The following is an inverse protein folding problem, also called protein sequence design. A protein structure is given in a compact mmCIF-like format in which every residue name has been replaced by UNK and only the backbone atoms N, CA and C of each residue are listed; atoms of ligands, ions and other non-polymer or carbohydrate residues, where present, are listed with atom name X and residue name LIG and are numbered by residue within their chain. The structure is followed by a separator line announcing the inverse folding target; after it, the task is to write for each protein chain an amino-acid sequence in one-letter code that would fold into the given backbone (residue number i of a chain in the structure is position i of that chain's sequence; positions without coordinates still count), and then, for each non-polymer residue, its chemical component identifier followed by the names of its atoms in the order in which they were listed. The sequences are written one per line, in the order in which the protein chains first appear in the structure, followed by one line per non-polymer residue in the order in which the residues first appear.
data_IF_314307597914
#
_entry.id   IF_314307597914
#
_cell.length_a   1.000
_cell.length_b   1.000
_cell.length_c   1.000
_cell.angle_alpha   90.00
_cell.angle_beta   90.00
_cell.angle_gamma   90.00
#
_symmetry.space_group_name_H-M   'P 1'
#
loop_
_entity.id
_entity.type
_entity.pdbx_description
1 polymer ?
#
# COMPACT_ATOMS: atom_id res chain seq x y z
N UNK A 1 26.26 -20.14 23.31
CA UNK A 1 25.90 -19.26 24.35
C UNK A 1 24.64 -18.46 23.49
N UNK A 2 23.31 -18.48 24.34
CA UNK A 2 22.49 -17.99 24.25
C UNK A 2 22.04 -16.99 23.21
N UNK A 3 20.84 -16.94 23.37
CA UNK A 3 20.16 -15.37 22.06
C UNK A 3 19.44 -14.79 23.08
N UNK A 4 19.72 -13.12 22.64
CA UNK A 4 18.87 -11.93 22.64
C UNK A 4 19.77 -10.59 22.15
N UNK A 5 19.28 -10.07 21.27
CA UNK A 5 17.83 -9.59 20.95
C UNK A 5 17.85 -8.79 19.53
N UNK A 6 17.51 -8.97 19.00
CA UNK A 6 16.94 -8.17 18.00
C UNK A 6 16.29 -6.56 18.10
N UNK A 7 15.59 -6.22 18.94
CA UNK A 7 14.83 -5.58 19.42
C UNK A 7 15.81 -4.07 19.36
N UNK A 8 14.88 -3.44 18.78
CA UNK A 8 15.57 -1.89 18.32
C UNK A 8 15.88 -0.86 19.68
N UNK A 9 17.09 -0.29 19.50
CA UNK A 9 17.43 0.51 20.80
C UNK A 9 15.87 1.71 20.92
N UNK A 10 15.80 2.03 22.31
CA UNK A 10 14.75 2.62 22.07
C UNK A 10 14.68 3.79 21.62
N UNK A 11 16.26 4.48 21.83
CA UNK A 11 16.66 5.56 20.74
C UNK A 11 16.23 5.90 19.16
N UNK A 12 16.32 4.29 18.80
CA UNK A 12 16.48 4.37 17.41
C UNK A 12 14.32 4.23 17.33
N UNK A 13 13.91 3.55 18.14
CA UNK A 13 12.64 3.79 17.75
C UNK A 13 11.43 4.90 17.64
N UNK A 14 12.35 5.82 19.27
CA UNK A 14 11.46 7.00 19.16
C UNK A 14 12.07 8.48 18.03
N UNK A 15 13.62 7.87 17.50
CA UNK A 15 13.87 8.46 16.38
C UNK A 15 12.97 8.31 14.73
N UNK A 16 12.82 7.14 15.04
CA UNK A 16 12.22 6.45 13.65
C UNK A 16 10.70 7.02 13.83
N UNK A 17 9.90 6.98 15.25
CA UNK A 17 8.73 7.39 14.93
C UNK A 17 8.53 9.21 15.06
N UNK A 18 9.57 10.16 15.31
CA UNK A 18 9.70 11.18 15.17
C UNK A 18 9.66 12.05 13.64
N UNK A 19 10.71 11.14 13.15
CA UNK A 19 10.98 10.93 12.15
C UNK A 19 9.32 10.74 10.63
N UNK A 20 8.64 9.84 10.70
CA UNK A 20 7.35 9.52 10.42
C UNK A 20 6.64 10.48 10.61
N UNK A 21 6.42 11.51 11.92
CA UNK A 21 5.94 12.90 11.86
C UNK A 21 5.88 13.33 11.28
N UNK A 22 7.31 13.88 10.98
CA UNK A 22 7.87 15.05 10.60
C UNK A 22 7.52 14.89 8.75
N UNK A 23 8.06 13.80 8.37
CA UNK A 23 7.44 13.27 7.03
C UNK A 23 5.78 13.52 6.90
N UNK A 24 4.97 13.03 7.36
CA UNK A 24 4.00 13.37 7.37
C UNK A 24 2.83 14.83 7.67
N UNK A 25 3.63 15.80 7.72
CA UNK A 25 3.53 17.29 7.95
C UNK A 25 3.47 17.86 7.03
N UNK A 26 5.02 17.23 6.52
CA UNK A 26 5.75 17.67 5.20
C UNK A 26 4.59 17.49 3.91
N UNK A 27 4.62 16.00 3.72
CA UNK A 27 3.80 15.42 2.75
C UNK A 27 2.65 16.78 2.60
N UNK A 28 2.14 16.79 1.00
CA UNK A 28 1.10 17.74 0.68
C UNK A 28 0.09 16.43 0.63
N UNK A 29 -1.16 17.16 1.34
CA UNK A 29 -2.35 16.41 1.15
C UNK A 29 -3.37 16.27 0.20
N UNK A 30 -2.80 17.38 -1.11
CA UNK A 30 -3.37 17.65 -2.18
C UNK A 30 -3.01 16.90 -3.37
N UNK A 31 -1.58 15.77 -2.90
CA UNK A 31 -0.56 15.19 -4.01
C UNK A 31 -1.57 14.21 -4.60
N UNK A 32 -1.98 13.72 -5.43
CA UNK A 32 -2.42 13.00 -6.01
C UNK A 32 -2.06 11.66 -6.05
N UNK A 33 -2.72 10.21 -5.33
CA UNK A 33 -1.86 9.17 -5.11
C UNK A 33 -2.24 8.47 -6.10
N UNK A 34 -2.50 8.94 -7.55
CA UNK A 34 -2.72 8.43 -9.06
C UNK A 34 -1.94 8.80 -9.91
N UNK A 35 -1.17 8.30 -10.83
CA UNK A 35 -0.65 8.41 -11.92
C UNK A 35 -1.46 8.11 -13.20
N UNK A 36 -1.54 9.01 -14.10
CA UNK A 36 -1.80 9.28 -15.43
C UNK A 36 -0.97 8.02 -15.70
N UNK A 37 -1.20 7.02 -16.47
CA UNK A 37 -0.30 5.80 -17.54
C UNK A 37 -0.68 6.24 -18.36
N UNK A 38 -1.37 6.39 -19.49
CA UNK A 38 -1.74 6.69 -20.54
C UNK A 38 -3.10 7.11 -20.20
N UNK A 39 -3.28 8.51 -21.97
CA UNK A 39 -4.22 9.42 -22.42
C UNK A 39 -4.79 8.49 -23.95
N UNK A 40 -5.70 8.87 -24.30
CA UNK A 40 -6.35 7.86 -25.65
C UNK A 40 -7.40 9.63 -26.21
N UNK A 41 -7.24 10.03 -26.95
CA UNK A 41 -8.27 10.92 -27.70
C UNK A 41 -8.80 10.56 -28.62
N UNK A 42 -9.97 10.14 -29.07
CA UNK A 42 -10.40 9.78 -29.99
C UNK A 42 -11.85 10.85 -30.48
N UNK A 43 -11.73 11.25 -31.81
CA UNK A 43 -12.40 12.67 -32.24
C UNK A 43 -13.10 11.84 -33.22
N UNK A 44 -14.59 12.20 -33.38
CA UNK A 44 -15.13 11.32 -34.72
C UNK A 44 -16.19 12.68 -34.70
N UNK A 45 -16.71 12.82 -36.27
CA UNK A 45 -17.47 13.71 -37.18
C UNK A 45 -18.52 13.03 -36.84
N UNK A 46 -19.86 13.12 -36.34
CA UNK A 46 -21.29 12.52 -36.84
C UNK A 46 -22.11 13.15 -37.04
N UNK A 47 -22.54 13.73 -38.27
CA UNK A 47 -23.99 14.48 -38.26
C UNK A 47 -23.71 15.71 -38.14
N UNK A 48 -22.45 16.62 -39.00
CA UNK A 48 -22.67 17.50 -38.52
C UNK A 48 -21.69 18.39 -37.32
N UNK A 49 -21.09 17.19 -36.66
CA UNK A 49 -20.68 17.54 -34.83
C UNK A 49 -19.53 16.79 -34.88
N UNK A 50 -18.63 17.62 -34.09
CA UNK A 50 -17.62 16.88 -33.57
C UNK A 50 -17.43 16.05 -31.95
N UNK A 51 -17.90 14.66 -32.21
CA UNK A 51 -17.48 14.23 -30.90
C UNK A 51 -15.95 13.76 -30.25
N UNK A 52 -15.90 14.39 -28.94
CA UNK A 52 -14.36 14.16 -28.72
C UNK A 52 -14.82 13.50 -27.56
N UNK A 53 -13.59 12.12 -27.52
CA UNK A 53 -13.50 11.33 -26.44
C UNK A 53 -12.31 10.89 -25.44
N UNK A 54 -12.01 11.18 -24.55
CA UNK A 54 -10.55 11.17 -24.16
C UNK A 54 -10.90 10.37 -22.80
N UNK A 55 -10.01 8.89 -22.92
CA UNK A 55 -9.84 7.79 -22.01
C UNK A 55 -8.60 8.32 -21.24
N UNK A 56 -8.74 8.31 -20.01
CA UNK A 56 -6.99 8.53 -19.42
C UNK A 56 -7.57 7.48 -17.97
N UNK A 57 -6.44 6.53 -18.43
CA UNK A 57 -5.92 5.21 -17.54
C UNK A 57 -4.98 5.67 -16.31
N UNK A 58 -5.14 5.62 -15.04
CA UNK A 58 -4.53 5.85 -14.46
C UNK A 58 -4.53 4.59 -13.28
N UNK A 59 -2.67 4.51 -12.62
CA UNK A 59 -2.89 3.63 -10.99
C UNK A 59 -2.71 4.45 -10.01
N UNK A 60 -3.30 4.03 -9.42
CA UNK A 60 -3.51 4.12 -7.54
C UNK A 60 -2.10 3.62 -7.10
N UNK A 61 -1.05 4.08 -6.38
CA UNK A 61 -0.25 3.48 -5.60
C UNK A 61 -0.62 3.60 -4.31
N UNK A 62 -0.45 2.65 -3.61
CA UNK A 62 -0.55 1.90 -1.87
C UNK A 62 0.47 1.74 -1.38
N UNK A 63 0.60 2.40 -0.39
CA UNK A 63 2.06 2.47 0.72
C UNK A 63 1.94 0.87 1.00
N UNK A 64 3.31 0.88 1.25
CA UNK A 64 3.73 -0.64 1.38
C UNK A 64 3.33 -1.11 3.02
N UNK A 65 3.12 -0.35 3.79
CA UNK A 65 2.04 -0.33 5.06
C UNK A 65 0.56 -0.94 5.03
N UNK A 66 0.17 -0.37 4.30
CA UNK A 66 -1.05 -0.59 3.77
C UNK A 66 -1.30 -2.47 2.85
N UNK A 67 0.07 -3.08 2.33
CA UNK A 67 0.12 -3.92 1.94
C UNK A 67 0.18 -5.48 2.75
N UNK A 68 0.39 -4.85 3.47
CA UNK A 68 0.64 -5.84 5.53
C UNK A 68 -0.89 -6.53 5.27
N UNK A 69 -0.82 -8.15 5.02
CA UNK A 69 -1.99 -9.10 5.37
C UNK A 69 -2.08 -8.77 7.34
N UNK A 70 -3.49 -8.58 7.66
CA UNK A 70 -3.33 -8.71 9.05
C UNK A 70 -3.38 -9.86 9.83
N UNK A 71 -1.74 -10.50 9.65
CA UNK A 71 -1.84 -11.37 11.24
C UNK A 71 -2.45 -11.53 12.41
N UNK A 72 -3.93 -11.42 12.54
CA UNK A 72 -4.72 -11.55 13.58
C UNK A 72 -5.23 -12.85 13.56
N UNK A 73 -4.79 -14.08 12.79
CA UNK A 73 -5.87 -15.10 13.13
C UNK A 73 -5.18 -16.77 12.90
N UNK A 74 -4.09 -17.37 13.23
CA UNK A 74 -3.46 -18.31 13.40
C UNK A 74 -3.78 -18.63 14.51
N UNK A 75 -4.62 -19.62 15.02
CA UNK A 75 -4.34 -20.06 16.30
C UNK A 75 -4.11 -21.71 16.02
N UNK A 76 -2.66 -22.63 16.08
CA UNK A 76 -2.76 -23.36 16.27
C UNK A 76 -3.46 -24.43 16.88
N UNK A 77 -4.90 -24.85 16.51
CA UNK A 77 -5.22 -25.90 17.52
C UNK A 77 -4.51 -27.12 17.69
N UNK A 78 -3.97 -27.31 18.80
CA UNK A 78 -3.03 -28.35 19.17
C UNK A 78 -3.56 -29.96 18.43
N UNK A 79 -2.45 -30.46 18.06
CA UNK A 79 -2.71 -32.05 17.90
C UNK A 79 -3.08 -32.91 18.80
N UNK A 80 -3.55 -33.70 18.26
CA UNK A 80 -3.80 -34.81 19.22
C UNK A 80 -3.88 -36.29 18.15
N UNK A 81 -2.60 -36.63 18.09
CA UNK A 81 -2.02 -37.89 17.78
C UNK A 81 -3.16 -39.25 18.21
N UNK A 82 -3.88 -40.06 17.27
CA UNK A 82 -4.00 -41.24 17.67
C UNK A 82 -3.90 -42.78 16.69
N UNK A 83 -3.24 -43.41 16.72
CA UNK A 83 -2.44 -44.39 15.84
C UNK A 83 -3.64 -45.30 15.33
N UNK A 84 -3.30 -45.63 13.69
CA UNK A 84 -4.10 -46.49 13.05
C UNK A 84 -3.59 -48.13 13.55
N UNK A 85 -4.86 -48.76 13.47
CA UNK A 85 -4.86 -50.20 13.72
C UNK A 85 -4.57 -50.82 12.18
#
# INVERSE_FOLDING_TARGET
MSGSSDKKSIARSVGEFVGHIVEGVKADPSEDRTAEVRRTVEETTQDGVVLRRTTIEEVEFRDAADARPSARQQTPASETETPTS
#
